data_IF_537110960834
#
_entry.id   IF_537110960834
#
_cell.length_a   1.000
_cell.length_b   1.000
_cell.length_c   1.000
_cell.angle_alpha   90.00
_cell.angle_beta   90.00
_cell.angle_gamma   90.00
#
_symmetry.space_group_name_H-M   'P 1'
#
loop_
_entity.id
_entity.type
_entity.pdbx_description
1 polymer ?
#
# COMPACT_ATOMS: atom_id res chain seq x y z
N UNK A 1 2.58 -12.68 6.40
CA UNK A 1 2.33 -11.63 6.25
C UNK A 1 3.36 -11.27 5.10
N UNK A 2 2.93 -10.81 3.76
CA UNK A 2 4.25 -10.24 2.55
C UNK A 2 3.92 -9.07 1.92
N UNK A 3 4.56 -8.02 1.51
CA UNK A 3 4.41 -7.03 1.50
C UNK A 3 5.51 -6.66 0.09
N UNK A 4 5.46 -6.40 -0.66
CA UNK A 4 5.63 -6.21 -2.44
C UNK A 4 5.47 -4.94 -2.44
N UNK A 5 6.57 -3.79 -2.51
CA UNK A 5 6.76 -2.55 -2.89
C UNK A 5 7.61 -2.04 -4.41
N UNK A 6 6.65 -1.70 -5.28
CA UNK A 6 7.36 -0.79 -6.51
C UNK A 6 7.00 0.32 -6.58
N UNK A 7 8.57 1.39 -6.62
CA UNK A 7 8.01 2.64 -6.71
C UNK A 7 8.86 3.02 -8.11
N UNK A 8 7.82 3.79 -8.64
CA UNK A 8 8.18 4.27 -10.22
C UNK A 8 8.69 5.28 -10.05
N UNK A 9 10.13 5.83 -10.06
CA UNK A 9 10.56 7.45 -10.19
C UNK A 9 10.25 8.31 -11.06
N UNK A 10 9.72 8.07 -12.28
CA UNK A 10 8.93 9.03 -13.45
C UNK A 10 7.91 9.52 -13.10
N UNK A 11 7.14 8.86 -12.63
CA UNK A 11 5.64 8.83 -12.07
C UNK A 11 5.41 9.66 -10.86
N UNK A 12 6.42 9.59 -10.03
CA UNK A 12 6.61 9.63 -8.86
C UNK A 12 5.71 8.86 -7.89
N UNK A 13 4.81 7.60 -7.83
CA UNK A 13 4.40 6.69 -7.64
C UNK A 13 4.82 5.65 -6.76
N UNK A 14 4.48 5.34 -5.41
CA UNK A 14 4.65 3.73 -4.85
C UNK A 14 3.49 2.83 -4.72
N UNK A 15 3.42 1.62 -5.43
CA UNK A 15 2.41 0.85 -5.39
C UNK A 15 2.74 -0.55 -4.59
N UNK A 16 1.52 -0.83 -3.91
CA UNK A 16 1.76 -1.33 -2.62
C UNK A 16 1.39 -2.94 -3.02
N UNK A 17 2.06 -4.22 -2.60
CA UNK A 17 0.93 -5.51 -2.49
C UNK A 17 0.87 -5.67 -1.39
N UNK A 18 -0.14 -6.03 -0.76
CA UNK A 18 0.06 -6.55 0.65
C UNK A 18 -1.80 -7.07 1.08
N UNK A 19 -1.00 -8.20 2.06
CA UNK A 19 -2.70 -8.84 2.71
C UNK A 19 -3.03 -8.35 3.67
N UNK A 20 -3.85 -7.46 3.41
CA UNK A 20 -4.28 -6.40 4.29
C UNK A 20 -6.04 -6.20 4.35
N UNK A 21 -6.74 -6.43 5.56
CA UNK A 21 -7.96 -5.97 5.06
C UNK A 21 -8.61 -4.50 5.49
N UNK A 22 -7.13 -3.67 5.52
CA UNK A 22 -7.17 -2.39 5.72
C UNK A 22 -7.00 -1.61 5.02
N UNK A 23 -6.98 -1.73 3.12
CA UNK A 23 -6.03 -1.25 2.87
C UNK A 23 -5.92 0.28 2.41
N UNK A 24 -7.17 1.28 2.69
CA UNK A 24 -7.35 2.56 2.60
C UNK A 24 -6.11 3.25 4.12
N UNK A 25 -6.38 2.35 5.30
CA UNK A 25 -5.84 2.94 6.37
C UNK A 25 -4.11 2.62 6.42
N UNK A 26 -3.88 1.48 5.22
CA UNK A 26 -2.29 0.91 5.19
C UNK A 26 -2.09 2.25 4.15
N UNK A 27 -2.73 2.92 3.05
CA UNK A 27 -2.75 4.06 2.06
C UNK A 27 -2.02 5.00 3.28
N UNK A 28 -3.46 5.68 4.22
CA UNK A 28 -2.94 6.57 4.62
C UNK A 28 -1.43 6.86 5.37
N UNK A 29 -1.67 5.61 6.41
CA UNK A 29 -0.36 5.88 7.31
C UNK A 29 1.40 5.10 6.50
N UNK A 30 1.46 4.87 5.31
CA UNK A 30 2.49 4.80 4.87
C UNK A 30 2.68 6.25 4.11
N UNK A 31 1.53 7.04 3.42
CA UNK A 31 1.71 8.45 3.00
C UNK A 31 2.39 9.28 3.98
N UNK A 32 1.68 8.93 5.26
CA UNK A 32 2.14 10.02 6.28
C UNK A 32 3.61 9.88 6.76
N UNK A 33 3.85 8.13 6.80
CA UNK A 33 5.15 8.06 7.16
C UNK A 33 6.54 8.25 5.89
N UNK A 34 6.03 8.60 5.09
CA UNK A 34 7.12 8.71 3.87
C UNK A 34 6.74 10.12 3.18
N UNK A 35 5.87 10.54 4.04
CA UNK A 35 5.85 12.23 4.06
C UNK A 35 5.40 13.06 2.22
N UNK A 36 4.50 12.13 1.65
CA UNK A 36 4.62 11.78 0.23
C UNK A 36 2.83 11.97 0.07
N UNK A 37 1.96 12.90 -0.69
CA UNK A 37 0.55 12.83 -1.29
C UNK A 37 -0.18 11.30 -1.29
N UNK A 38 -0.71 11.40 -0.57
CA UNK A 38 -1.85 10.12 -0.37
C UNK A 38 -2.02 9.49 -2.18
N UNK A 39 -2.31 10.66 -3.18
CA UNK A 39 -2.96 10.05 -4.17
C UNK A 39 -2.00 10.04 -5.24
N UNK A 40 -0.84 9.62 -4.71
CA UNK A 40 0.61 8.99 -5.20
C UNK A 40 1.03 7.45 -4.73
N UNK A 41 -0.17 6.86 -3.85
CA UNK A 41 0.03 5.09 -3.20
C UNK A 41 -1.28 4.54 -4.02
N UNK A 42 -0.71 3.99 -4.72
CA UNK A 42 -1.82 2.70 -4.56
C UNK A 42 -1.62 1.30 -3.85
N UNK A 43 -2.43 1.28 -3.07
CA UNK A 43 -2.50 -0.06 -2.19
C UNK A 43 -3.18 -1.14 -2.41
N UNK A 44 -2.94 -2.14 -3.09
CA UNK A 44 -3.55 -3.49 -3.96
C UNK A 44 -3.55 -4.58 -3.05
N UNK A 45 -4.64 -5.28 -2.57
CA UNK A 45 -5.29 -6.09 -1.96
C UNK A 45 -5.30 -7.63 -2.86
N UNK A 46 -4.44 -8.48 -2.95
CA UNK A 46 -4.15 -9.67 -3.64
C UNK A 46 -5.43 -10.80 -2.49
N UNK A 47 -5.88 -11.96 -3.41
CA UNK A 47 -6.49 -12.61 -2.22
C UNK A 47 -5.61 -13.12 -1.06
N UNK A 48 -6.62 -13.04 0.01
CA UNK A 48 -5.77 -12.72 1.64
C UNK A 48 -6.74 -14.47 2.03
N UNK A 49 -5.40 -15.17 2.10
CA UNK A 49 -6.06 -16.68 2.96
C UNK A 49 -6.24 -16.21 4.12
N UNK A 50 -7.59 -16.04 4.66
CA UNK A 50 -7.66 -15.82 5.58
C UNK A 50 -6.88 -14.87 6.47
N UNK A 51 -7.49 -13.55 6.70
CA UNK A 51 -7.11 -12.66 7.43
C UNK A 51 -7.28 -12.56 9.04
N UNK A 52 -8.57 -13.26 9.50
CA UNK A 52 -8.76 -13.70 11.13
C UNK A 52 -8.83 -11.86 12.02
N UNK A 53 -9.12 -11.13 11.17
CA UNK A 53 -8.97 -9.77 12.01
C UNK A 53 -7.79 -8.74 11.75
#
# INVERSE_FOLDING_TARGET
RGVLARYDVGEDKLTLWTSTQVPHKVRTHVAEQLGMAENRFRVITPEVGGGFG
#
